data_IF_640751931246
#
_entry.id   IF_640751931246
#
_cell.length_a   1.000
_cell.length_b   1.000
_cell.length_c   1.000
_cell.angle_alpha   90.00
_cell.angle_beta   90.00
_cell.angle_gamma   90.00
#
_symmetry.space_group_name_H-M   'P 1'
#
loop_
_entity.id
_entity.type
_entity.pdbx_description
1 polymer ?
#
# COMPACT_ATOMS: atom_id res chain seq x y z
N UNK A 1 -15.07 26.11 -10.61
CA UNK A 1 -14.47 25.03 -11.39
C UNK A 1 -13.63 24.22 -10.24
N UNK A 2 -13.82 23.19 -10.25
CA UNK A 2 -12.94 22.41 -9.21
C UNK A 2 -11.48 21.76 -10.42
N UNK A 3 -10.75 22.46 -10.42
CA UNK A 3 -9.01 22.41 -11.20
C UNK A 3 -8.53 20.61 -11.20
N UNK A 4 -9.54 20.00 -11.56
CA UNK A 4 -8.95 18.23 -11.81
C UNK A 4 -7.43 18.44 -12.40
N UNK A 5 -6.37 18.69 -11.74
CA UNK A 5 -4.91 19.06 -11.79
C UNK A 5 -4.79 17.26 -12.12
N UNK A 6 -3.78 16.90 -12.58
CA UNK A 6 -3.82 15.95 -12.79
C UNK A 6 -2.16 16.10 -12.55
N UNK A 7 -1.32 14.76 -12.26
CA UNK A 7 -0.25 14.68 -11.54
C UNK A 7 0.47 13.74 -12.16
N UNK A 8 1.98 13.53 -12.45
CA UNK A 8 2.48 12.49 -13.05
C UNK A 8 3.61 11.91 -11.68
N UNK A 9 3.64 11.23 -11.54
CA UNK A 9 3.91 10.36 -10.00
C UNK A 9 4.39 9.01 -10.81
N UNK A 10 5.88 8.57 -10.56
CA UNK A 10 6.06 7.12 -10.67
C UNK A 10 5.63 6.98 -12.21
N UNK A 11 5.51 7.34 -13.54
CA UNK A 11 5.11 6.68 -14.61
C UNK A 11 3.37 6.79 -14.97
N UNK A 12 2.82 6.87 -13.74
CA UNK A 12 1.24 7.30 -13.67
C UNK A 12 0.69 8.55 -13.57
N UNK A 13 -0.54 8.64 -13.93
CA UNK A 13 -1.13 9.70 -14.00
C UNK A 13 -1.83 10.31 -13.09
N UNK A 14 -2.19 10.52 -11.66
CA UNK A 14 -3.15 11.17 -10.53
C UNK A 14 -3.85 11.64 -10.26
N UNK A 15 -4.89 11.78 -9.80
CA UNK A 15 -6.25 13.22 -9.44
C UNK A 15 -5.95 13.53 -7.96
N UNK A 16 -5.08 14.12 -8.11
CA UNK A 16 -5.52 15.08 -6.51
C UNK A 16 -6.90 15.58 -5.50
N UNK A 17 -6.89 15.04 -4.37
CA UNK A 17 -8.59 14.98 -3.71
C UNK A 17 -7.98 15.14 -2.34
N UNK A 18 -8.62 15.99 -1.22
CA UNK A 18 -8.59 15.63 0.05
C UNK A 18 -7.22 15.15 0.35
N UNK A 19 -6.01 15.48 0.31
CA UNK A 19 -4.97 15.34 0.73
C UNK A 19 -4.08 14.26 0.62
N UNK A 20 -4.57 13.44 -0.84
CA UNK A 20 -4.05 12.32 -1.66
C UNK A 20 -4.02 12.52 -3.02
N UNK A 21 -2.96 11.33 -3.55
CA UNK A 21 -3.17 11.49 -4.87
C UNK A 21 -3.66 9.90 -5.18
N UNK A 22 -4.12 10.17 -5.99
CA UNK A 22 -5.28 8.73 -6.53
C UNK A 22 -5.31 8.26 -8.07
N UNK A 23 -5.18 7.17 -8.29
CA UNK A 23 -4.61 6.67 -9.54
C UNK A 23 -6.42 6.36 -9.77
N UNK A 24 -6.81 6.63 -11.46
CA UNK A 24 -8.38 6.20 -11.81
C UNK A 24 -8.46 5.11 -11.81
N UNK A 25 -7.47 4.08 -12.25
CA UNK A 25 -7.44 2.58 -12.71
C UNK A 25 -6.32 1.83 -12.02
N UNK A 26 -7.30 0.90 -11.20
CA UNK A 26 -6.24 0.01 -10.16
C UNK A 26 -4.97 -0.67 -11.26
N UNK A 27 -3.77 -0.57 -10.67
CA UNK A 27 -2.46 -0.99 -11.50
C UNK A 27 -1.67 -2.00 -10.59
N UNK A 28 -1.09 -2.90 -10.63
CA UNK A 28 -0.48 -3.32 -9.73
C UNK A 28 1.22 -2.95 -9.51
N UNK A 29 1.36 -2.45 -11.03
CA UNK A 29 2.98 -1.42 -11.06
C UNK A 29 2.65 -0.15 -9.78
N UNK A 30 1.68 0.58 -9.57
CA UNK A 30 1.46 1.93 -9.82
C UNK A 30 1.05 2.04 -7.95
N UNK A 31 1.38 2.84 -7.44
CA UNK A 31 0.41 3.16 -6.23
C UNK A 31 -0.70 3.59 -6.52
N UNK A 32 -2.14 3.11 -5.63
CA UNK A 32 -3.65 3.32 -6.46
C UNK A 32 -3.60 4.64 -5.57
N UNK A 33 -2.81 4.83 -4.70
CA UNK A 33 -3.36 5.91 -3.81
C UNK A 33 -1.73 6.89 -2.90
N UNK A 34 -1.26 7.47 -3.05
CA UNK A 34 -0.07 8.30 -2.29
C UNK A 34 -0.79 9.55 -1.57
N UNK A 35 -0.48 9.41 -0.64
CA UNK A 35 -0.48 10.71 0.65
C UNK A 35 0.10 11.56 0.53
N UNK A 36 0.32 12.77 1.24
CA UNK A 36 0.65 13.88 0.92
C UNK A 36 1.92 13.90 2.19
N UNK A 37 1.70 12.85 3.16
CA UNK A 37 2.78 12.67 3.95
C UNK A 37 4.05 11.68 3.51
N UNK A 38 3.77 10.98 2.18
CA UNK A 38 4.14 10.39 1.36
C UNK A 38 3.85 8.74 1.65
N UNK A 39 2.97 8.35 2.15
CA UNK A 39 2.62 6.87 2.29
C UNK A 39 1.69 6.77 0.65
N UNK A 40 2.14 5.03 0.76
CA UNK A 40 1.78 4.75 -0.50
C UNK A 40 0.93 3.48 -0.69
N UNK A 41 -0.02 3.10 -1.25
CA UNK A 41 -1.25 2.05 -1.01
C UNK A 41 -1.24 1.88 -2.43
N UNK A 42 -1.00 -0.06 -2.31
CA UNK A 42 -1.99 -0.64 -3.36
C UNK A 42 -2.96 -1.21 -3.62
N UNK A 43 -3.68 -1.19 -4.47
CA UNK A 43 -5.17 -1.86 -4.38
C UNK A 43 -5.75 -2.21 -5.18
N UNK A 44 -5.74 -3.30 -5.61
CA UNK A 44 -6.79 -4.19 -6.52
C UNK A 44 -8.24 -4.67 -6.25
N UNK A 45 -8.84 -3.99 -7.70
CA UNK A 45 -10.63 -4.36 -6.91
C UNK A 45 -11.12 -3.46 -5.49
N UNK A 46 -10.59 -2.11 -5.14
CA UNK A 46 -10.82 -1.71 -4.22
C UNK A 46 -10.44 -2.72 -2.80
N UNK A 47 -9.67 -3.76 -3.26
CA UNK A 47 -8.92 -3.55 -1.44
C UNK A 47 -6.87 -3.66 -1.46
N UNK A 48 -6.83 -4.04 -0.58
CA UNK A 48 -5.12 -3.63 -0.37
C UNK A 48 -5.01 -5.20 -0.75
N UNK A 49 -4.10 -5.23 -2.04
CA UNK A 49 -3.38 -6.29 -2.62
C UNK A 49 -2.28 -5.76 -3.38
N UNK A 50 -1.24 -6.32 -3.04
CA UNK A 50 0.00 -6.14 -3.59
C UNK A 50 1.30 -7.68 -3.91
N UNK A 51 1.27 -7.96 -5.07
CA UNK A 51 1.80 -9.76 -5.62
C UNK A 51 3.37 -9.44 -5.02
N UNK A 52 4.08 -10.01 -4.09
CA UNK A 52 5.23 -10.57 -3.66
C UNK A 52 5.83 -8.75 -3.25
N UNK A 53 5.19 -7.82 -2.92
CA UNK A 53 5.77 -6.15 -2.23
C UNK A 53 4.39 -5.88 -1.22
N UNK A 54 4.89 -4.86 -0.90
CA UNK A 54 4.51 -4.48 0.48
C UNK A 54 2.90 -3.78 -0.31
N UNK A 55 1.67 -4.05 0.07
CA UNK A 55 0.65 -3.19 0.03
C UNK A 55 0.64 -1.62 0.12
N UNK A 56 1.08 -1.36 1.67
CA UNK A 56 1.68 -0.64 2.00
C UNK A 56 2.62 0.15 2.36
N UNK A 57 3.06 1.34 1.80
CA UNK A 57 4.96 1.94 2.33
C UNK A 57 4.15 3.23 2.75
N UNK A 58 4.53 3.18 4.30
CA UNK A 58 4.50 4.20 5.08
C UNK A 58 5.98 5.13 4.93
N UNK A 59 5.80 6.50 5.43
CA UNK A 59 6.70 7.33 4.92
C UNK A 59 7.64 7.48 6.03
N UNK A 60 7.45 6.54 7.12
CA UNK A 60 8.31 6.34 8.13
C UNK A 60 8.90 5.18 7.81
N UNK A 61 8.91 4.65 6.67
CA UNK A 61 9.96 3.46 6.37
C UNK A 61 9.16 1.75 6.80
N UNK A 62 8.16 1.99 7.68
CA UNK A 62 7.08 0.88 8.18
C UNK A 62 6.48 0.29 6.62
N UNK A 63 6.22 -1.02 6.99
CA UNK A 63 5.42 -1.52 5.73
C UNK A 63 4.89 -2.89 5.80
N UNK A 64 3.32 -3.10 5.28
CA UNK A 64 2.54 -3.81 5.59
C UNK A 64 2.28 -4.74 3.77
N UNK A 65 2.37 -5.84 3.92
CA UNK A 65 2.36 -7.05 2.83
C UNK A 65 0.45 -7.40 2.98
N UNK A 66 0.03 -7.30 1.95
CA UNK A 66 -1.42 -7.49 1.91
C UNK A 66 -1.83 -8.40 0.20
N UNK A 67 -2.62 -9.32 0.54
CA UNK A 67 -2.61 -9.87 -0.59
C UNK A 67 -4.74 -10.17 -0.39
N UNK A 68 -5.56 -9.93 -1.85
CA UNK A 68 -6.73 -9.84 -1.37
C UNK A 68 -7.59 -9.13 -0.22
N UNK A 69 -6.85 -8.30 0.53
CA UNK A 69 -7.80 -7.54 1.44
C UNK A 69 -7.60 -8.10 2.50
N UNK A 70 -6.42 -9.24 2.94
CA UNK A 70 -5.66 -9.62 4.32
C UNK A 70 -4.22 -9.69 4.53
N UNK A 71 -3.89 -9.33 5.57
CA UNK A 71 -2.74 -9.06 5.61
C UNK A 71 -1.87 -11.05 5.48
N UNK A 72 -0.97 -10.76 4.90
CA UNK A 72 -0.67 -12.23 3.92
C UNK A 72 1.13 -12.11 3.25
N UNK A 73 1.57 -13.22 3.85
CA UNK A 73 3.34 -13.38 3.77
C UNK A 73 3.54 -14.26 3.62
N UNK A 74 4.40 -15.46 2.98
CA UNK A 74 5.12 -16.90 3.49
C UNK A 74 6.35 -16.56 3.51
N UNK A 75 7.18 -15.70 3.04
CA UNK A 75 8.70 -15.79 2.64
C UNK A 75 9.11 -14.76 4.20
N UNK A 76 8.43 -14.38 4.82
CA UNK A 76 8.77 -13.01 5.36
C UNK A 76 7.64 -12.49 6.73
N UNK A 77 8.09 -11.61 7.39
CA UNK A 77 6.59 -10.86 8.14
C UNK A 77 5.91 -10.16 7.48
N UNK A 78 4.17 -10.14 7.61
CA UNK A 78 3.54 -9.39 6.39
C UNK A 78 3.45 -7.90 7.22
N UNK A 79 3.55 -7.89 8.95
CA UNK A 79 3.95 -6.48 8.92
C UNK A 79 5.36 -6.24 9.54
N UNK A 80 5.91 -4.98 8.87
CA UNK A 80 7.27 -4.50 9.88
C UNK A 80 7.08 -3.23 9.67
N UNK A 81 7.23 -2.78 11.42
CA UNK A 81 6.98 -2.02 12.24
C UNK A 81 8.56 -1.49 12.82
N UNK A 82 9.38 -0.55 12.29
CA UNK A 82 10.51 -0.40 12.98
C UNK A 82 11.34 -1.61 13.38
N UNK A 83 11.57 -2.01 14.62
CA UNK A 83 11.50 -3.23 14.77
C UNK A 83 11.05 -4.52 15.22
N UNK A 84 9.42 -4.20 15.37
CA UNK A 84 8.72 -5.10 15.55
C UNK A 84 8.27 -5.54 14.10
N UNK A 85 7.69 -6.86 13.92
CA UNK A 85 7.65 -7.59 13.15
C UNK A 85 6.44 -9.00 13.14
N UNK A 86 5.65 -9.12 12.65
CA UNK A 86 4.43 -10.08 12.69
C UNK A 86 4.17 -10.57 11.33
N UNK A 87 3.98 -11.95 11.82
CA UNK A 87 3.93 -12.96 10.29
C UNK A 87 2.00 -12.95 10.44
N UNK A 88 1.87 -12.97 9.78
CA UNK A 88 0.15 -13.49 9.05
C UNK A 88 0.46 -13.87 7.10
N UNK A 89 -0.58 -15.33 7.37
CA UNK A 89 -1.15 -15.45 6.34
C UNK A 89 -2.33 -15.62 5.96
N UNK A 90 -2.74 -15.49 4.87
CA UNK A 90 -4.36 -15.52 4.51
C UNK A 90 -5.34 -14.94 5.62
N UNK A 91 -4.63 -13.70 6.42
CA UNK A 91 -5.37 -12.76 7.35
C UNK A 91 -4.84 -13.24 9.07
N UNK A 92 -4.51 -14.44 9.16
CA UNK A 92 -4.39 -15.28 10.35
C UNK A 92 -2.86 -14.76 11.12
N UNK A 93 -2.70 -14.67 11.97
CA UNK A 93 -1.97 -14.24 12.55
C UNK A 93 -0.68 -15.70 13.18
N UNK A 94 0.67 -15.66 13.20
CA UNK A 94 1.41 -16.76 13.07
C UNK A 94 2.08 -16.47 14.15
N UNK A 95 3.13 -15.39 14.29
CA UNK A 95 3.73 -14.93 15.55
C UNK A 95 4.36 -13.72 15.43
N UNK A 96 4.90 -12.89 16.25
CA UNK A 96 5.30 -11.71 16.39
C UNK A 96 7.13 -12.06 16.82
N UNK A 97 8.00 -10.85 16.57
CA UNK A 97 8.98 -10.51 17.27
C UNK A 97 8.94 -9.62 18.77
N UNK A 98 9.75 -10.18 19.84
CA UNK A 98 9.64 -9.82 21.03
C UNK A 98 10.67 -8.73 21.05
#
# INVERSE_FOLDING_TARGET
MTNNKTYHENGGWYFKKNGCLTLSVGNPSHPQIIWDNGTKEWHLYGVLHRAGKPAIEYSNGDVEYWFNGKRHRTDGPAVIYRNKQYWFVNGEFQKCTH
#
